data_IF_686994636568
#
_entry.id   IF_686994636568
#
_cell.length_a   1.000
_cell.length_b   1.000
_cell.length_c   1.000
_cell.angle_alpha   90.00
_cell.angle_beta   90.00
_cell.angle_gamma   90.00
#
_symmetry.space_group_name_H-M   'P 1'
#
loop_
_entity.id
_entity.type
_entity.pdbx_description
1 polymer ?
#
# COMPACT_ATOMS: atom_id res chain seq x y z
N UNK A 1 -5.30 1.85 30.92
CA UNK A 1 -4.80 1.36 29.31
C UNK A 1 -4.40 0.26 29.23
N UNK A 2 -3.38 0.02 29.65
CA UNK A 2 -2.46 -1.49 29.34
C UNK A 2 -3.47 -2.71 29.94
N UNK A 3 -4.54 -2.54 30.74
CA UNK A 3 -5.41 -3.80 30.79
C UNK A 3 -6.42 -3.98 29.81
N UNK A 4 -6.75 -2.37 28.96
CA UNK A 4 -7.81 -3.18 27.75
C UNK A 4 -7.71 -3.38 26.88
N UNK A 5 -6.10 -3.17 26.66
CA UNK A 5 -5.47 -3.65 25.55
C UNK A 5 -5.03 -5.17 25.73
N UNK A 6 -4.98 -5.59 26.75
CA UNK A 6 -4.51 -7.08 26.78
C UNK A 6 -6.00 -7.67 27.18
N UNK A 7 -6.97 -7.28 27.42
CA UNK A 7 -8.14 -8.12 27.14
C UNK A 7 -8.66 -7.85 25.98
N UNK A 8 -8.38 -6.84 24.87
CA UNK A 8 -9.39 -7.21 23.85
C UNK A 8 -8.54 -7.79 22.86
N UNK A 9 -7.14 -8.21 23.25
CA UNK A 9 -6.12 -9.20 22.46
C UNK A 9 -6.79 -10.94 22.89
N UNK A 10 -7.07 -11.19 24.49
CA UNK A 10 -7.20 -12.41 24.55
C UNK A 10 -8.86 -12.38 24.07
N UNK A 11 -9.80 -11.38 24.39
CA UNK A 11 -11.06 -11.54 23.74
C UNK A 11 -10.42 -12.14 22.30
N UNK A 12 -10.09 -11.24 21.56
CA UNK A 12 -10.19 -11.53 20.18
C UNK A 12 -9.28 -12.91 19.86
N UNK A 13 -8.22 -13.68 20.92
CA UNK A 13 -7.75 -14.79 20.38
C UNK A 13 -8.60 -15.67 20.70
N UNK A 14 -9.40 -15.46 21.80
CA UNK A 14 -10.87 -16.36 22.17
C UNK A 14 -11.83 -16.85 20.97
N UNK A 15 -12.15 -15.15 20.73
CA UNK A 15 -12.85 -15.62 19.60
C UNK A 15 -12.49 -16.45 17.92
N UNK A 16 -11.24 -15.88 17.52
CA UNK A 16 -10.80 -16.72 17.17
C UNK A 16 -10.59 -18.32 17.27
N UNK A 17 -10.17 -18.38 17.94
CA UNK A 17 -10.02 -19.86 18.46
C UNK A 17 -11.56 -20.86 18.67
N UNK A 18 -12.90 -20.02 18.89
CA UNK A 18 -13.77 -20.36 19.35
C UNK A 18 -14.65 -20.50 17.84
N UNK A 19 -14.44 -19.75 17.01
CA UNK A 19 -14.85 -19.60 15.39
C UNK A 19 -14.15 -20.23 14.68
N UNK A 20 -13.05 -20.77 14.91
CA UNK A 20 -11.83 -21.60 13.79
C UNK A 20 -12.83 -22.73 13.20
N UNK A 21 -13.33 -23.60 13.34
CA UNK A 21 -13.91 -24.99 12.86
C UNK A 21 -14.73 -23.85 12.00
N UNK A 22 -15.65 -22.96 12.37
CA UNK A 22 -16.73 -22.18 11.25
C UNK A 22 -16.02 -21.66 9.96
N UNK A 23 -14.82 -20.72 10.93
CA UNK A 23 -13.89 -20.00 9.54
C UNK A 23 -13.31 -20.90 8.55
N UNK A 24 -12.99 -22.18 9.36
CA UNK A 24 -12.09 -22.99 8.04
C UNK A 24 -13.23 -23.76 7.12
N UNK A 25 -14.42 -23.64 7.93
CA UNK A 25 -15.42 -24.63 6.52
C UNK A 25 -16.01 -23.42 6.22
N UNK A 26 -16.00 -22.02 5.68
CA UNK A 26 -15.72 -21.16 5.06
C UNK A 26 -15.19 -21.06 4.13
N UNK A 27 -13.68 -21.05 4.44
CA UNK A 27 -12.45 -20.71 3.74
C UNK A 27 -12.67 -22.52 2.22
N UNK A 28 -12.89 -23.08 3.17
CA UNK A 28 -13.73 -24.58 2.41
C UNK A 28 -14.45 -24.34 1.30
N UNK A 29 -15.71 -23.91 1.49
CA UNK A 29 -16.73 -23.54 0.94
C UNK A 29 -16.60 -22.70 -0.19
N UNK A 30 -15.62 -21.48 0.21
CA UNK A 30 -15.60 -20.54 -1.07
C UNK A 30 -14.22 -21.49 -1.57
N UNK A 31 -13.33 -22.13 -1.16
CA UNK A 31 -12.66 -23.14 -2.22
C UNK A 31 -13.32 -24.04 -3.12
N UNK A 32 -14.21 -24.59 -2.44
CA UNK A 32 -15.09 -25.52 -3.21
C UNK A 32 -15.79 -24.67 -4.28
N UNK A 33 -16.64 -23.86 -3.96
CA UNK A 33 -17.14 -22.87 -5.23
C UNK A 33 -15.87 -22.57 -6.14
N UNK A 34 -14.69 -21.95 -5.67
CA UNK A 34 -13.80 -21.41 -6.70
C UNK A 34 -13.39 -22.59 -7.40
N UNK A 35 -12.39 -23.80 -7.24
CA UNK A 35 -11.76 -25.08 -7.66
C UNK A 35 -12.62 -25.23 -9.19
N UNK A 36 -13.98 -25.46 -8.80
CA UNK A 36 -15.05 -25.69 -10.06
C UNK A 36 -15.29 -24.72 -11.06
N UNK A 37 -14.61 -23.60 -10.67
CA UNK A 37 -14.94 -22.63 -12.43
C UNK A 37 -13.95 -23.23 -12.97
N UNK A 38 -14.12 -23.06 -14.29
CA UNK A 38 -13.38 -22.85 -15.63
C UNK A 38 -12.59 -21.89 -15.52
N UNK A 39 -12.38 -20.39 -15.38
CA UNK A 39 -11.75 -19.78 -15.01
C UNK A 39 -10.81 -19.82 -14.18
N UNK A 40 -11.05 -20.27 -13.08
CA UNK A 40 -10.06 -20.61 -12.11
C UNK A 40 -9.41 -21.90 -12.11
N UNK A 41 -9.55 -22.58 -13.29
CA UNK A 41 -8.80 -23.76 -13.67
C UNK A 41 -7.91 -23.02 -14.74
N UNK A 42 -7.93 -22.03 -15.59
CA UNK A 42 -7.27 -21.38 -16.37
C UNK A 42 -5.78 -21.25 -16.24
N UNK A 43 -4.76 -21.60 -17.05
CA UNK A 43 -3.33 -20.83 -16.46
C UNK A 43 -3.33 -19.61 -15.97
N UNK A 44 -4.34 -18.56 -16.36
CA UNK A 44 -4.10 -16.87 -16.72
C UNK A 44 -4.61 -17.02 -15.48
N UNK A 45 -5.57 -17.57 -14.95
CA UNK A 45 -6.18 -17.37 -13.51
C UNK A 45 -5.22 -15.92 -12.69
N UNK A 46 -4.01 -16.17 -11.82
CA UNK A 46 -3.72 -15.21 -11.16
C UNK A 46 -3.39 -14.21 -12.03
N UNK A 47 -3.34 -13.97 -13.20
CA UNK A 47 -2.28 -12.94 -13.90
C UNK A 47 -3.84 -11.70 -13.99
N UNK A 48 -4.82 -12.74 -14.60
CA UNK A 48 -6.01 -11.64 -14.54
C UNK A 48 -6.55 -11.28 -13.62
N UNK A 49 -6.36 -11.71 -12.45
CA UNK A 49 -6.83 -11.23 -10.92
C UNK A 49 -6.28 -10.06 -10.57
N UNK A 50 -4.94 -10.96 -10.54
CA UNK A 50 -4.12 -9.25 -10.55
C UNK A 50 -4.38 -7.95 -11.01
N UNK A 51 -4.31 -8.34 -12.41
CA UNK A 51 -4.77 -7.47 -13.60
C UNK A 51 -5.97 -6.66 -12.69
N UNK A 52 -6.81 -7.47 -13.08
CA UNK A 52 -7.99 -6.89 -12.73
C UNK A 52 -8.41 -6.18 -11.41
N UNK A 53 -7.44 -6.53 -10.39
CA UNK A 53 -7.62 -5.97 -9.08
C UNK A 53 -6.91 -4.26 -9.22
N UNK A 54 -5.95 -4.30 -9.90
CA UNK A 54 -5.16 -2.87 -10.06
C UNK A 54 -6.01 -2.22 -11.26
N UNK A 55 -7.07 -2.64 -11.74
CA UNK A 55 -7.97 -1.90 -12.49
C UNK A 55 -9.19 -1.01 -11.63
N UNK A 56 -9.22 -2.27 -10.57
CA UNK A 56 -10.13 -1.87 -9.62
C UNK A 56 -10.09 -0.70 -8.68
N UNK A 57 -8.70 -1.12 -8.27
CA UNK A 57 -8.03 -0.43 -7.04
C UNK A 57 -7.86 1.58 -7.87
N UNK A 58 -7.31 0.96 -9.03
CA UNK A 58 -7.04 2.61 -9.60
C UNK A 58 -8.30 3.35 -9.79
N UNK A 59 -9.23 2.76 -10.23
CA UNK A 59 -10.69 3.44 -10.37
C UNK A 59 -11.23 3.86 -9.44
N UNK A 60 -11.20 3.39 -7.60
CA UNK A 60 -11.25 3.79 -6.43
C UNK A 60 -10.69 4.63 -6.62
N UNK A 61 -9.52 4.82 -6.76
CA UNK A 61 -8.26 6.05 -6.22
C UNK A 61 -8.66 6.58 -7.85
N UNK A 62 -9.39 6.90 -8.20
CA UNK A 62 -9.59 7.83 -9.58
C UNK A 62 -10.94 8.83 -9.14
N UNK A 63 -11.71 7.99 -8.41
CA UNK A 63 -12.87 8.62 -7.89
C UNK A 63 -12.71 9.12 -6.60
N UNK A 64 -11.49 9.05 -6.05
CA UNK A 64 -10.78 9.82 -5.34
C UNK A 64 -10.16 11.16 -5.17
N UNK A 65 -9.78 11.22 -6.33
CA UNK A 65 -9.38 12.03 -7.05
C UNK A 65 -9.90 13.31 -7.55
N UNK A 66 -10.58 13.02 -8.64
CA UNK A 66 -11.54 13.18 -9.59
C UNK A 66 -13.33 13.23 -9.71
N UNK A 67 -13.57 12.72 -8.27
CA UNK A 67 -15.16 12.63 -8.19
C UNK A 67 -15.69 13.12 -6.94
N UNK A 68 -14.83 12.63 -5.81
CA UNK A 68 -15.40 12.99 -4.76
C UNK A 68 -14.76 14.89 -4.20
N UNK A 69 -15.98 14.99 -3.58
CA UNK A 69 -15.55 16.98 -3.17
C UNK A 69 -13.97 16.79 -2.78
N UNK A 70 -13.39 18.01 -3.21
CA UNK A 70 -12.36 18.37 -2.33
C UNK A 70 -12.21 19.16 -1.24
N UNK A 71 -13.24 19.36 -0.56
CA UNK A 71 -13.53 19.54 0.68
C UNK A 71 -13.51 18.47 1.82
N UNK A 72 -13.90 17.45 1.16
CA UNK A 72 -13.57 16.02 1.74
C UNK A 72 -12.77 15.42 1.49
N UNK A 73 -11.28 15.20 0.38
CA UNK A 73 -10.26 14.68 -0.23
C UNK A 73 -9.47 15.21 0.62
N UNK A 74 -8.96 16.51 0.22
CA UNK A 74 -8.03 17.57 1.16
C UNK A 74 -7.54 17.82 2.07
N UNK A 75 -8.37 17.27 3.29
CA UNK A 75 -8.03 17.28 4.66
C UNK A 75 -7.10 15.81 5.16
N UNK A 76 -7.06 14.93 3.76
CA UNK A 76 -6.32 13.93 4.17
C UNK A 76 -5.41 14.24 2.85
N UNK A 77 -4.99 15.05 2.17
CA UNK A 77 -4.15 15.19 1.06
C UNK A 77 -2.75 15.04 1.60
N UNK A 78 -1.94 14.43 1.42
CA UNK A 78 -0.36 14.66 1.82
C UNK A 78 0.00 15.36 1.22
N UNK A 79 0.01 16.01 0.08
CA UNK A 79 0.71 16.88 -0.62
C UNK A 79 -0.22 18.28 -1.35
N UNK A 80 -0.06 19.49 -0.70
CA UNK A 80 -0.44 20.73 -0.38
C UNK A 80 -1.19 21.44 -1.88
N UNK A 81 -0.66 20.69 -3.15
CA UNK A 81 -1.07 21.00 -3.81
C UNK A 81 -1.75 19.79 -4.81
N UNK A 82 -2.80 19.72 -5.38
CA UNK A 82 -3.79 19.21 -5.95
C UNK A 82 -2.65 19.09 -7.57
N UNK A 83 -1.88 18.25 -7.93
CA UNK A 83 -1.30 18.09 -9.20
C UNK A 83 -2.52 17.22 -9.78
N UNK A 84 -2.81 16.86 -10.44
CA UNK A 84 -4.19 15.75 -11.31
C UNK A 84 -3.82 15.83 -12.39
N UNK A 85 -2.24 16.26 -13.25
CA UNK A 85 -2.06 15.76 -14.62
C UNK A 85 -1.39 14.28 -14.31
N UNK A 86 -0.84 13.64 -13.49
CA UNK A 86 -0.84 12.31 -13.13
C UNK A 86 -2.40 11.34 -13.76
N UNK A 87 -3.14 11.86 -13.98
CA UNK A 87 -4.32 11.35 -14.51
C UNK A 87 -4.35 11.13 -16.06
N UNK A 88 -3.81 11.93 -16.28
CA UNK A 88 -3.22 12.50 -17.74
C UNK A 88 -1.99 11.35 -18.63
N UNK A 89 -2.39 10.47 -19.36
CA UNK A 89 -1.22 9.90 -19.98
C UNK A 89 -0.51 10.67 -20.55
N UNK A 90 1.06 11.00 -21.18
CA UNK A 90 1.86 11.34 -21.61
C UNK A 90 1.79 11.15 -23.18
N UNK A 91 2.12 11.93 -24.19
CA UNK A 91 1.80 10.98 -25.55
C UNK A 91 2.94 10.08 -25.67
N UNK A 92 2.24 8.77 -26.06
CA UNK A 92 3.72 7.51 -26.12
C UNK A 92 3.35 6.67 -24.80
N UNK A 93 3.05 7.25 -23.26
CA UNK A 93 2.74 6.47 -22.55
C UNK A 93 1.20 5.89 -22.51
N UNK A 94 1.03 4.76 -22.53
CA UNK A 94 -0.23 4.29 -22.55
C UNK A 94 -0.98 3.25 -21.32
N UNK A 95 -1.93 3.14 -21.04
CA UNK A 95 -1.97 1.89 -19.85
C UNK A 95 -1.69 0.51 -20.33
N UNK A 96 -1.73 0.41 -21.74
CA UNK A 96 -1.53 -0.79 -22.54
C UNK A 96 0.04 -0.94 -22.76
N UNK A 97 0.67 0.01 -22.78
CA UNK A 97 2.19 -0.24 -23.08
C UNK A 97 2.71 -0.88 -21.24
N UNK A 98 2.22 0.20 -20.15
CA UNK A 98 2.34 -0.52 -19.03
C UNK A 98 1.82 -2.04 -18.78
N UNK A 99 0.44 -2.35 -19.22
CA UNK A 99 0.18 -3.35 -19.17
C UNK A 99 1.01 -4.92 -19.76
N UNK A 100 1.40 -4.54 -21.41
CA UNK A 100 2.34 -5.42 -21.61
C UNK A 100 3.27 -5.92 -21.01
N UNK A 101 3.57 -5.05 -20.24
CA UNK A 101 4.51 -5.12 -19.61
C UNK A 101 4.72 -6.38 -17.62
N UNK A 102 3.66 -5.76 -17.83
CA UNK A 102 2.99 -6.32 -17.12
C UNK A 102 2.71 -7.92 -17.04
N UNK A 103 2.11 -8.15 -17.85
CA UNK A 103 1.72 -9.37 -18.98
C UNK A 103 3.05 -10.68 -19.25
N UNK A 104 3.46 -9.88 -20.05
CA UNK A 104 4.59 -10.97 -20.81
C UNK A 104 5.68 -11.76 -19.78
N UNK A 105 6.12 -10.92 -18.26
CA UNK A 105 6.62 -11.79 -17.44
C UNK A 105 5.59 -12.60 -16.71
N UNK A 106 4.56 -12.63 -16.45
CA UNK A 106 3.29 -13.24 -15.78
C UNK A 106 3.25 -14.64 -17.02
N UNK A 107 3.31 -13.84 -18.25
CA UNK A 107 3.08 -15.42 -19.96
C UNK A 107 4.13 -16.26 -19.43
N UNK A 108 5.37 -15.89 -19.59
CA UNK A 108 6.60 -16.23 -19.18
C UNK A 108 6.99 -17.24 -17.87
N UNK A 109 6.31 -16.77 -16.87
CA UNK A 109 6.34 -17.12 -15.94
C UNK A 109 5.21 -18.67 -15.79
N UNK A 110 4.17 -18.68 -16.42
CA UNK A 110 2.91 -19.84 -16.57
C UNK A 110 4.18 -20.50 -17.50
N UNK A 111 4.28 -20.25 -18.44
CA UNK A 111 5.33 -21.48 -19.19
C UNK A 111 6.24 -22.16 -18.37
N UNK A 112 6.71 -21.60 -17.25
CA UNK A 112 8.64 -22.15 -16.91
C UNK A 112 7.49 -22.56 -15.65
N UNK A 113 6.40 -22.83 -15.40
CA UNK A 113 5.59 -23.29 -14.01
C UNK A 113 4.41 -23.51 -13.76
N UNK A 114 4.10 -24.31 -15.04
CA UNK A 114 2.62 -24.68 -14.69
C UNK A 114 1.84 -25.05 -13.84
N UNK A 115 1.01 -24.36 -13.76
CA UNK A 115 -0.20 -24.92 -12.42
C UNK A 115 -0.24 -25.93 -12.21
N UNK A 116 -0.04 -26.52 -10.87
CA UNK A 116 -0.19 -27.55 -10.56
C UNK A 116 -1.77 -27.83 -10.14
N UNK A 117 -2.08 -29.33 -10.28
CA UNK A 117 -3.48 -29.80 -10.17
C UNK A 117 -4.20 -28.78 -8.52
N UNK A 118 -5.10 -28.36 -8.91
CA UNK A 118 -6.12 -27.76 -7.83
C UNK A 118 -6.12 -28.40 -6.56
N UNK A 119 -5.98 -28.63 -5.12
CA UNK A 119 -5.83 -29.60 -4.14
C UNK A 119 -7.64 -29.13 -3.77
N UNK A 120 -7.82 -30.40 -2.84
CA UNK A 120 -9.12 -30.88 -2.75
C UNK A 120 -9.52 -29.93 -1.23
N UNK A 121 -9.03 -29.74 -0.77
CA UNK A 121 -8.47 -29.18 0.85
C UNK A 121 -8.21 -27.72 0.83
N UNK A 122 -8.88 -26.66 0.91
CA UNK A 122 -8.18 -25.44 1.67
C UNK A 122 -7.47 -25.27 2.80
N UNK A 123 -6.67 -24.36 2.67
CA UNK A 123 -5.72 -24.09 4.11
C UNK A 123 -6.57 -23.56 5.06
N UNK A 124 -6.85 -23.53 6.29
CA UNK A 124 -7.08 -23.28 7.41
C UNK A 124 -7.59 -21.46 7.32
N UNK A 125 -7.97 -21.26 8.12
CA UNK A 125 -8.34 -19.65 8.08
C UNK A 125 -6.85 -18.98 8.29
N UNK A 126 -6.28 -19.50 9.78
CA UNK A 126 -5.42 -18.73 9.93
C UNK A 126 -4.28 -19.10 9.32
N UNK A 127 -4.04 -20.28 8.58
CA UNK A 127 -2.80 -20.68 7.78
C UNK A 127 -2.99 -19.92 6.22
N UNK A 128 -4.40 -19.72 5.48
CA UNK A 128 -4.51 -18.66 4.87
C UNK A 128 -3.59 -17.15 4.87
N UNK A 129 -4.05 -17.10 6.25
CA UNK A 129 -3.69 -15.30 7.00
C UNK A 129 -2.57 -15.63 6.62
N UNK A 130 -1.84 -16.41 7.38
CA UNK A 130 -0.48 -16.57 7.68
C UNK A 130 0.68 -16.86 6.32
N UNK A 131 -0.16 -17.37 5.35
CA UNK A 131 0.68 -17.32 3.61
C UNK A 131 0.65 -16.21 3.03
N UNK A 132 -0.99 -15.58 3.17
CA UNK A 132 -1.01 -13.89 2.84
C UNK A 132 -0.19 -13.32 3.19
N UNK A 133 0.46 -13.23 4.90
CA UNK A 133 1.27 -11.82 5.59
C UNK A 133 2.77 -12.26 5.26
N UNK A 134 3.16 -14.18 5.13
CA UNK A 134 4.12 -14.40 5.16
C UNK A 134 4.44 -14.03 3.46
N UNK A 135 3.60 -14.38 2.40
CA UNK A 135 4.23 -13.84 0.96
C UNK A 135 4.25 -11.91 1.18
N UNK A 136 3.29 -11.33 1.69
CA UNK A 136 3.54 -10.13 1.76
C UNK A 136 4.98 -9.61 2.48
N UNK A 137 5.42 -10.45 3.66
CA UNK A 137 6.85 -10.02 4.19
C UNK A 137 7.36 -9.96 3.24
N UNK A 138 7.37 -11.35 3.10
CA UNK A 138 8.63 -12.01 1.66
C UNK A 138 8.85 -11.25 0.62
N UNK A 139 7.46 -10.88 0.10
CA UNK A 139 7.86 -9.58 -1.16
C UNK A 139 8.73 -7.99 -0.95
N UNK A 140 7.86 -7.69 -0.02
CA UNK A 140 9.08 -6.33 0.75
C UNK A 140 10.30 -6.54 1.01
N UNK A 141 10.91 -7.51 1.44
CA UNK A 141 12.07 -8.18 2.06
C UNK A 141 12.58 -8.20 0.63
N UNK A 142 12.43 -8.67 -0.62
CA UNK A 142 13.00 -8.95 -1.35
C UNK A 142 13.07 -7.28 -2.43
N UNK A 143 11.92 -6.82 -2.49
CA UNK A 143 11.90 -5.82 -2.99
C UNK A 143 12.48 -4.54 -2.57
N UNK A 144 12.63 -4.30 -1.48
CA UNK A 144 13.25 -3.51 -0.40
C UNK A 144 14.72 -3.79 -0.80
N UNK A 145 15.25 -4.78 -0.92
CA UNK A 145 16.66 -4.90 -1.17
C UNK A 145 17.11 -4.81 -2.62
N UNK A 146 16.41 -4.67 -3.64
CA UNK A 146 16.28 -4.32 -5.22
C UNK A 146 15.96 -3.08 -4.79
N UNK A 147 15.07 -2.38 -3.79
CA UNK A 147 14.96 -1.09 -4.44
C UNK A 147 16.14 -0.32 -3.88
N UNK A 148 16.83 -0.61 -2.93
CA UNK A 148 17.81 -0.13 -2.21
C UNK A 148 19.11 0.04 -3.21
N UNK A 149 19.16 -1.37 -3.92
CA UNK A 149 19.88 -1.17 -4.76
C UNK A 149 20.09 -0.51 -6.13
N UNK A 150 18.94 -0.57 -6.48
CA UNK A 150 18.18 0.55 -7.39
C UNK A 150 18.58 2.02 -7.39
N UNK A 151 18.81 2.33 -5.85
CA UNK A 151 19.26 3.95 -5.61
C UNK A 151 20.94 3.75 -4.98
N UNK A 152 21.16 3.20 -4.80
CA UNK A 152 22.80 2.79 -4.30
C UNK A 152 23.10 2.57 -5.61
N UNK A 153 23.25 1.56 -6.59
CA UNK A 153 23.53 2.02 -7.90
C UNK A 153 23.34 2.56 -8.92
N UNK A 154 24.23 3.83 -9.02
CA UNK A 154 23.74 4.92 -10.21
C UNK A 154 23.71 4.25 -11.37
N UNK A 155 23.89 3.51 -12.21
CA UNK A 155 23.58 3.03 -13.20
C UNK A 155 22.24 2.29 -13.17
N UNK A 156 21.76 1.52 -12.43
CA UNK A 156 20.15 1.08 -12.18
C UNK A 156 19.29 1.95 -11.66
N UNK A 157 19.83 3.40 -11.09
CA UNK A 157 19.19 4.69 -11.03
C UNK A 157 18.59 5.34 -12.02
N UNK A 158 19.24 5.52 -12.73
CA UNK A 158 19.17 6.28 -14.36
C UNK A 158 18.46 5.32 -15.24
N UNK A 159 18.95 4.54 -15.21
CA UNK A 159 18.34 3.35 -16.42
C UNK A 159 16.65 3.22 -16.41
N UNK A 160 16.48 2.41 -14.49
CA UNK A 160 15.61 1.67 -14.35
C UNK A 160 14.52 2.73 -13.56
N UNK A 161 15.28 3.50 -12.68
CA UNK A 161 14.16 4.16 -11.28
C UNK A 161 14.19 5.87 -11.67
N UNK A 162 14.73 6.30 -12.32
CA UNK A 162 15.03 7.41 -12.96
C UNK A 162 13.37 8.03 -13.53
N UNK A 163 12.53 6.94 -14.01
CA UNK A 163 11.25 7.32 -14.80
C UNK A 163 10.57 7.29 -13.24
N UNK A 164 10.34 6.83 -12.32
CA UNK A 164 9.52 6.68 -11.46
C UNK A 164 9.61 7.82 -10.63
N UNK A 165 11.00 7.73 -10.18
CA UNK A 165 10.99 9.45 -9.31
C UNK A 165 10.82 10.89 -10.34
N UNK A 166 10.67 10.29 -11.21
CA UNK A 166 10.78 11.87 -12.53
C UNK A 166 9.27 12.64 -11.65
N UNK A 167 8.30 12.11 -11.08
CA UNK A 167 7.12 12.60 -10.35
C UNK A 167 7.68 12.49 -8.82
N UNK A 168 7.68 13.96 -8.18
CA UNK A 168 7.31 14.46 -7.38
C UNK A 168 6.52 13.94 -6.34
N UNK A 169 5.35 14.34 -6.62
CA UNK A 169 3.94 14.26 -6.29
C UNK A 169 3.60 12.76 -7.00
N UNK A 170 3.02 11.85 -5.80
CA UNK A 170 2.55 10.55 -6.17
C UNK A 170 1.04 10.81 -6.06
N UNK A 171 0.42 9.85 -7.03
CA UNK A 171 -0.73 9.85 -7.27
C UNK A 171 -0.85 8.12 -7.52
N UNK A 172 -2.09 6.84 -7.53
CA UNK A 172 -2.09 5.86 -7.27
C UNK A 172 -1.93 5.55 -8.90
N UNK A 173 -1.24 6.32 -9.76
CA UNK A 173 -1.24 5.85 -11.32
C UNK A 173 0.32 5.66 -11.31
N UNK A 174 0.97 6.15 -10.41
CA UNK A 174 2.64 5.86 -10.21
C UNK A 174 3.10 4.88 -9.84
N UNK A 175 2.43 3.94 -9.37
CA UNK A 175 1.96 1.83 -9.08
C UNK A 175 2.59 1.86 -10.21
N UNK A 176 2.30 2.07 -11.71
CA UNK A 176 2.22 1.25 -13.10
C UNK A 176 3.18 1.90 -13.52
N UNK A 177 3.62 3.50 -13.45
CA UNK A 177 4.19 4.09 -14.43
C UNK A 177 5.81 3.92 -13.61
N UNK A 178 6.08 2.53 -14.08
CA UNK A 178 7.63 2.13 -13.88
C UNK A 178 8.03 1.95 -15.23
N UNK A 179 9.54 1.81 -15.25
CA UNK A 179 9.97 1.78 -16.32
C UNK A 179 10.16 -0.29 -16.75
N UNK A 180 9.71 -0.47 -17.98
CA UNK A 180 9.76 -1.70 -18.20
C UNK A 180 10.84 -2.73 -17.57
N UNK A 181 11.66 -2.86 -16.84
CA UNK A 181 12.56 -3.11 -16.42
C UNK A 181 12.27 -3.29 -14.63
N UNK A 182 11.96 -1.85 -14.42
CA UNK A 182 11.22 -1.94 -12.72
C UNK A 182 10.32 -2.84 -12.29
N UNK A 183 9.26 -2.73 -13.51
CA UNK A 183 7.62 -3.56 -13.68
C UNK A 183 8.01 -5.08 -13.51
N UNK A 184 8.83 -5.30 -14.74
CA UNK A 184 9.31 -7.08 -14.14
C UNK A 184 9.99 -7.39 -12.89
N UNK A 185 10.76 -6.63 -12.15
CA UNK A 185 11.76 -6.80 -11.28
C UNK A 185 10.53 -6.84 -9.85
N UNK A 186 9.73 -6.09 -9.99
CA UNK A 186 8.75 -5.55 -9.17
C UNK A 186 7.73 -6.92 -8.74
N UNK A 187 7.30 -7.45 -10.47
CA UNK A 187 6.71 -8.92 -10.07
C UNK A 187 7.49 -9.90 -10.28
N UNK A 188 8.59 -9.95 -10.39
CA UNK A 188 9.57 -10.99 -10.15
C UNK A 188 9.86 -11.10 -9.42
N UNK A 189 9.84 -10.40 -8.05
CA UNK A 189 10.20 -9.97 -6.49
C UNK A 189 8.44 -11.24 -5.81
N UNK A 190 7.41 -10.44 -6.64
CA UNK A 190 6.11 -11.20 -6.07
C UNK A 190 5.92 -12.56 -6.42
N UNK A 191 6.91 -13.05 -8.25
CA UNK A 191 6.96 -14.17 -8.21
C UNK A 191 7.20 -14.85 -6.91
N UNK A 192 8.59 -14.64 -6.81
CA UNK A 192 9.37 -15.54 -6.16
C UNK A 192 9.14 -15.57 -4.73
N UNK A 193 8.34 -14.38 -3.92
CA UNK A 193 7.84 -14.45 -2.84
C UNK A 193 6.62 -15.82 -2.34
N UNK A 194 5.58 -15.83 -3.60
CA UNK A 194 4.60 -16.90 -3.49
C UNK A 194 5.35 -18.10 -3.69
N UNK A 195 6.65 -18.29 -4.15
CA UNK A 195 6.92 -19.77 -4.52
C UNK A 195 8.39 -20.23 -3.56
N UNK A 196 8.67 -19.38 -2.95
CA UNK A 196 10.17 -19.67 -2.53
C UNK A 196 9.70 -19.75 -0.58
N UNK A 197 8.44 -19.50 0.00
CA UNK A 197 8.28 -19.71 1.20
C UNK A 197 7.72 -21.21 1.78
N UNK A 198 9.00 -22.18 2.00
CA UNK A 198 8.80 -22.88 3.09
C UNK A 198 8.43 -24.06 2.11
N UNK A 199 9.56 -23.77 1.36
CA UNK A 199 9.81 -25.42 0.40
C UNK A 199 8.73 -25.79 -0.39
N UNK A 200 7.35 -25.37 0.13
CA UNK A 200 5.70 -25.83 -0.73
C UNK A 200 5.09 -24.80 -1.30
N UNK A 201 4.69 -24.70 -2.27
CA UNK A 201 4.05 -23.09 -3.08
C UNK A 201 2.86 -22.90 -2.09
N UNK A 202 2.21 -21.77 -1.73
CA UNK A 202 1.75 -21.34 -1.40
C UNK A 202 0.14 -21.77 -1.91
N UNK A 203 -0.85 -21.49 -1.42
CA UNK A 203 -2.50 -22.56 -1.59
C UNK A 203 -2.77 -21.67 -2.69
N UNK A 204 -3.57 -22.04 -4.30
CA UNK A 204 -3.94 -20.50 -4.96
C UNK A 204 -5.09 -19.78 -4.32
N UNK A 205 -5.59 -20.30 -3.58
CA UNK A 205 -6.88 -19.48 -3.01
C UNK A 205 -5.63 -18.33 -2.28
N UNK A 206 -4.92 -18.58 -1.36
CA UNK A 206 -3.79 -17.45 -0.41
C UNK A 206 -3.17 -16.62 -1.67
N UNK A 207 -2.94 -17.07 -3.09
CA UNK A 207 -2.03 -16.30 -3.85
C UNK A 207 -3.52 -15.56 -4.80
N UNK A 208 -4.20 -15.95 -5.11
CA UNK A 208 -5.09 -15.01 -5.42
C UNK A 208 -5.76 -13.72 -4.59
N UNK A 209 -5.59 -13.97 -3.48
CA UNK A 209 -6.23 -13.57 -2.31
C UNK A 209 -5.00 -12.38 -1.99
N UNK A 210 -3.55 -12.96 -2.06
CA UNK A 210 -2.65 -11.83 -2.04
C UNK A 210 -2.44 -10.98 -2.54
N UNK A 211 -2.54 -11.46 -4.30
CA UNK A 211 -2.46 -11.00 -5.22
C UNK A 211 -3.86 -9.70 -5.32
N UNK A 212 -4.82 -9.72 -4.79
CA UNK A 212 -5.99 -8.61 -4.72
C UNK A 212 -5.04 -7.63 -3.53
N UNK A 213 -4.48 -8.13 -2.44
CA UNK A 213 -4.32 -7.68 -1.09
C UNK A 213 -2.90 -6.58 -2.14
N UNK A 214 -2.02 -7.46 -2.08
CA UNK A 214 -0.91 -6.61 -2.07
C UNK A 214 -1.27 -5.32 -3.90
N UNK A 215 -1.72 -5.59 -4.88
CA UNK A 215 -2.19 -4.90 -5.39
C UNK A 215 -2.96 -3.45 -5.16
N UNK A 216 -3.77 -3.89 -4.17
CA UNK A 216 -4.18 -2.87 -3.09
C UNK A 216 -3.42 -2.11 -2.50
N UNK A 217 -2.30 -2.51 -1.54
CA UNK A 217 -1.42 -2.49 -0.63
C UNK A 217 -0.21 -0.90 -1.84
N UNK A 218 -0.08 -1.65 -2.69
CA UNK A 218 0.74 -1.11 -3.99
C UNK A 218 -0.19 0.45 -4.16
N UNK A 219 -1.36 0.35 -4.76
CA UNK A 219 -1.85 1.63 -4.82
C UNK A 219 -2.13 2.55 -4.15
N UNK A 220 -2.88 2.27 -2.34
CA UNK A 220 -2.51 2.81 -1.51
C UNK A 220 -1.30 3.42 -1.14
N UNK A 221 -0.22 2.30 -1.25
CA UNK A 221 0.93 3.61 -0.90
C UNK A 221 1.56 4.96 -2.04
N UNK A 222 0.66 4.60 -2.64
CA UNK A 222 0.73 5.67 -4.04
C UNK A 222 -0.13 6.61 -3.97
N UNK A 223 -1.25 6.46 -3.21
CA UNK A 223 -2.44 7.02 -3.05
C UNK A 223 -2.13 8.64 -3.20
N UNK A 224 -1.45 9.60 -2.63
CA UNK A 224 -1.20 10.53 -1.76
C UNK A 224 -2.02 10.89 -0.63
N UNK A 225 -2.73 10.08 -0.41
CA UNK A 225 -3.70 10.49 1.19
C UNK A 225 -2.94 9.49 2.43
N UNK A 226 -3.17 9.91 3.77
CA UNK A 226 -3.42 9.92 4.23
C UNK A 226 -4.76 9.71 5.30
N UNK A 227 -5.50 8.44 5.38
CA UNK A 227 -6.59 8.55 6.23
C UNK A 227 -6.31 7.46 7.02
N UNK A 228 -7.39 7.79 7.97
CA UNK A 228 -7.28 7.17 9.43
C UNK A 228 -7.09 5.61 9.58
N UNK A 229 -7.76 5.25 8.75
CA UNK A 229 -7.92 3.73 8.56
C UNK A 229 -7.05 3.19 7.44
N UNK A 230 -6.20 3.59 6.97
CA UNK A 230 -4.58 3.26 6.26
C UNK A 230 -3.89 1.97 6.98
N UNK A 231 -3.27 1.21 6.54
CA UNK A 231 -2.66 0.29 7.95
C UNK A 231 -1.38 0.82 8.46
N UNK A 232 -0.95 1.65 7.67
CA UNK A 232 0.11 2.68 8.66
C UNK A 232 -0.26 3.59 9.70
N UNK A 233 -1.38 3.61 10.08
CA UNK A 233 -2.30 4.37 10.70
C UNK A 233 -2.84 3.22 11.97
N UNK A 234 -3.37 1.95 11.25
CA UNK A 234 -3.89 0.90 12.02
C UNK A 234 -2.93 -0.03 12.55
N UNK A 235 -1.65 -0.39 11.89
CA UNK A 235 -0.50 -0.79 12.77
C UNK A 235 0.39 -0.06 13.49
N UNK A 236 0.56 -0.13 14.85
CA UNK A 236 1.23 0.36 15.73
C UNK A 236 2.77 0.06 15.18
N UNK A 237 3.68 1.69 16.01
CA UNK A 237 5.07 1.03 15.89
C UNK A 237 5.70 1.55 15.04
N UNK A 238 5.38 1.81 13.84
CA UNK A 238 6.34 1.80 13.28
C UNK A 238 6.79 0.37 12.08
N UNK A 239 5.67 -0.17 12.44
CA UNK A 239 6.40 -1.75 11.87
C UNK A 239 5.37 -1.72 10.35
N UNK A 240 4.53 -0.51 10.08
CA UNK A 240 4.19 -0.61 8.75
C UNK A 240 4.15 0.60 7.97
N UNK A 241 4.57 1.36 6.76
CA UNK A 241 4.57 2.10 5.90
C UNK A 241 3.66 2.45 4.91
N UNK A 242 3.35 3.58 4.86
CA UNK A 242 1.93 3.65 4.08
C UNK A 242 2.17 5.12 3.21
N UNK A 243 1.70 5.54 2.94
CA UNK A 243 1.65 6.44 1.71
C UNK A 243 2.37 8.12 1.98
N UNK A 244 2.36 8.68 3.67
CA UNK A 244 3.14 9.70 3.85
C UNK A 244 5.15 9.13 3.48
N UNK A 245 5.08 8.06 4.28
CA UNK A 245 6.50 7.30 3.97
C UNK A 245 6.75 7.61 2.74
N UNK A 246 6.40 6.57 1.56
CA UNK A 246 6.63 6.72 0.42
C UNK A 246 6.54 8.42 -0.32
N UNK A 247 5.85 8.81 -0.36
CA UNK A 247 5.45 10.17 -0.46
C UNK A 247 6.87 11.22 -0.50
N UNK A 248 7.53 10.77 1.23
CA UNK A 248 9.04 11.53 1.88
C UNK A 248 9.91 10.95 0.89
N UNK A 249 9.53 9.40 0.40
CA UNK A 249 10.89 8.89 -0.10
C UNK A 249 10.98 9.08 -1.81
N UNK A 250 9.73 9.74 -2.32
CA UNK A 250 9.89 10.53 -3.43
C UNK A 250 10.41 11.78 -3.78
N UNK A 251 10.08 12.56 -2.38
CA UNK A 251 10.74 13.96 -2.45
C UNK A 251 12.32 13.45 -2.20
N UNK A 252 12.67 12.26 -1.54
CA UNK A 252 13.97 12.96 -1.01
C UNK A 252 14.89 12.10 -2.14
N UNK A 253 14.42 10.74 -2.44
CA UNK A 253 14.86 9.73 -2.97
C UNK A 253 16.23 8.87 -1.89
N UNK A 254 16.35 9.11 -0.47
CA UNK A 254 16.86 8.62 0.71
C UNK A 254 16.82 7.81 1.60
N UNK A 255 15.24 7.21 2.15
CA UNK A 255 14.96 7.17 2.94
C UNK A 255 13.76 6.13 2.86
N UNK A 256 13.06 5.14 3.43
CA UNK A 256 11.75 4.61 3.38
C UNK A 256 12.04 3.57 2.28
N UNK A 257 12.88 2.60 2.11
CA UNK A 257 12.82 2.32 0.59
C UNK A 257 12.02 0.72 0.99
N UNK A 258 11.31 0.19 2.05
CA UNK A 258 10.83 -0.30 2.50
C UNK A 258 9.23 -0.06 1.59
N UNK A 259 8.31 -1.06 1.22
CA UNK A 259 7.08 -0.43 0.47
C UNK A 259 6.29 -0.65 1.86
N UNK A 260 5.78 -1.64 2.42
CA UNK A 260 5.12 -1.71 3.79
C UNK A 260 5.75 -2.07 5.16
N UNK A 261 6.76 -2.69 5.28
CA UNK A 261 7.12 -3.29 6.42
C UNK A 261 8.44 -2.78 6.53
N UNK A 262 7.84 -1.16 7.53
CA UNK A 262 8.99 -0.16 7.92
C UNK A 262 9.97 -0.52 9.21
N UNK A 263 10.00 -1.86 9.44
CA UNK A 263 11.23 -2.59 10.20
C UNK A 263 12.26 -2.44 9.63
N UNK A 264 12.24 -3.13 8.62
CA UNK A 264 13.22 -2.97 7.48
C UNK A 264 13.84 -2.08 7.41
N UNK A 265 13.27 -0.82 7.05
CA UNK A 265 14.22 0.51 7.08
C UNK A 265 14.56 0.83 8.52
N UNK A 266 13.63 0.52 9.34
CA UNK A 266 15.00 0.54 10.68
C UNK A 266 15.65 0.01 10.88
N UNK A 267 15.80 -0.94 10.50
CA UNK A 267 16.74 -2.10 10.49
C UNK A 267 18.24 -1.85 9.89
N UNK A 268 18.22 -1.29 8.56
CA UNK A 268 18.77 -0.55 7.60
C UNK A 268 19.40 0.31 8.06
N UNK A 269 18.78 0.64 9.12
CA UNK A 269 19.07 2.64 9.20
C UNK A 269 18.81 3.56 8.20
N UNK A 270 17.52 3.18 7.16
CA UNK A 270 17.13 4.36 6.12
C UNK A 270 15.94 5.12 6.55
N UNK A 271 15.85 5.03 7.99
CA UNK A 271 14.66 6.06 8.14
C UNK A 271 15.31 7.61 8.46
N UNK A 272 15.01 8.49 8.41
CA UNK A 272 14.98 10.00 8.67
C UNK A 272 15.30 10.32 10.26
N UNK A 273 16.51 11.04 10.18
CA UNK A 273 16.18 11.21 11.97
C UNK A 273 15.27 11.94 12.73
N UNK A 274 14.92 13.30 11.59
CA UNK A 274 13.45 13.75 11.79
C UNK A 274 12.29 13.12 11.25
N UNK A 275 11.44 13.46 12.41
CA UNK A 275 10.15 12.76 12.28
C UNK A 275 9.29 13.24 10.73
N UNK A 276 8.36 12.75 10.22
CA UNK A 276 8.22 13.10 8.76
C UNK A 276 7.87 14.17 8.19
N UNK A 277 7.95 14.79 7.58
CA UNK A 277 7.41 16.24 7.17
C UNK A 277 5.70 16.57 7.06
N UNK A 278 4.97 15.60 6.85
CA UNK A 278 4.14 15.31 6.70
C UNK A 278 3.18 16.02 8.23
N UNK A 279 2.10 16.98 8.18
CA UNK A 279 1.73 17.70 9.57
C UNK A 279 1.01 16.55 10.43
N UNK A 280 0.56 15.86 9.82
CA UNK A 280 -0.74 14.41 10.40
C UNK A 280 -0.03 13.88 10.99
N UNK A 281 1.55 13.35 10.81
CA UNK A 281 2.34 12.45 11.58
C UNK A 281 3.64 12.61 11.94
N UNK A 282 3.65 14.20 12.00
CA UNK A 282 4.37 15.18 13.25
C UNK A 282 3.67 15.08 14.71
N UNK A 283 2.30 14.91 14.25
CA UNK A 283 1.26 14.98 15.44
C UNK A 283 0.84 13.98 16.24
N UNK A 284 1.96 12.95 15.83
CA UNK A 284 1.98 11.63 17.09
C UNK A 284 2.57 11.68 18.17
N UNK A 285 2.38 12.49 18.96
CA UNK A 285 2.78 12.24 20.63
C UNK A 285 1.07 12.07 21.05
N UNK A 286 1.12 10.58 21.86
CA UNK A 286 -0.16 10.87 22.35
C UNK A 286 -1.15 10.79 22.69
N UNK A 287 -2.32 10.28 21.63
CA UNK A 287 -3.74 11.03 21.05
C UNK A 287 -4.49 10.43 22.79
N UNK A 288 -3.90 11.64 23.27
CA UNK A 288 -5.74 11.38 24.62
C UNK A 288 -6.88 11.39 24.14
N UNK A 289 -7.61 10.81 23.97
CA UNK A 289 -8.86 10.97 23.70
C UNK A 289 -9.44 11.55 24.17
N UNK A 290 -9.57 12.55 24.11
CA UNK A 290 -10.51 13.89 25.18
C UNK A 290 -11.81 14.18 24.17
N UNK A 291 -12.34 13.45 24.34
CA UNK A 291 -14.03 13.61 24.44
C UNK A 291 -14.81 14.56 24.19
N UNK A 292 -15.17 14.64 22.84
CA UNK A 292 -15.83 16.00 22.32
C UNK A 292 -17.24 16.63 23.17
N UNK A 293 -16.70 17.78 24.29
CA UNK A 293 -17.83 17.85 25.41
C UNK A 293 -17.78 19.27 25.21
N UNK A 294 -19.27 20.08 24.55
CA UNK A 294 -19.90 21.10 24.47
C UNK A 294 -19.79 22.46 24.89
N UNK A 295 -19.33 23.30 23.80
CA UNK A 295 -19.30 24.37 23.94
C UNK A 295 -20.22 25.36 24.91
N UNK A 296 -20.30 26.25 25.72
CA UNK A 296 -21.37 27.28 26.13
C UNK A 296 -21.07 28.23 25.78
N UNK A 297 -22.04 28.85 25.27
CA UNK A 297 -22.40 30.32 24.68
C UNK A 297 -22.48 31.22 25.66
N UNK A 298 -21.82 32.52 25.21
CA UNK A 298 -22.54 34.18 25.83
C UNK A 298 -20.88 34.69 27.01
N UNK A 299 -20.69 35.55 26.16
CA UNK A 299 -20.97 36.73 26.45
C UNK A 299 -20.49 38.32 25.96
N UNK A 300 -20.58 39.14 25.43
CA UNK A 300 -20.62 40.15 24.62
C UNK A 300 -19.73 41.75 25.49
N UNK A 301 -19.19 42.70 24.67
CA UNK A 301 -18.71 43.56 25.12
C UNK A 301 -17.43 44.15 25.50
N UNK A 302 -16.60 45.58 25.33
CA UNK A 302 -17.09 46.05 24.03
C UNK A 302 -15.44 46.75 23.60
N UNK A 303 -15.55 48.27 22.41
CA UNK A 303 -14.56 48.46 22.08
C UNK A 303 -13.19 49.62 22.48
N UNK A 304 -12.59 49.64 21.62
CA UNK A 304 -11.19 50.56 22.16
C UNK A 304 -10.21 49.78 22.43
N UNK A 305 -9.12 49.15 21.30
CA UNK A 305 -8.39 50.52 21.35
C UNK A 305 -7.61 50.39 19.28
N UNK A 306 -8.34 51.38 18.73
CA UNK A 306 -7.41 52.28 17.24
C UNK A 306 -6.00 52.60 17.90
N UNK A 307 -5.25 52.09 16.68
CA UNK A 307 -4.37 53.01 15.66
C UNK A 307 -3.85 52.59 14.92
N UNK A 308 -3.06 53.33 13.47
CA UNK A 308 -2.87 52.27 12.45
C UNK A 308 -0.94 52.06 11.50
N UNK A 309 -0.44 51.27 10.96
CA UNK A 309 0.56 51.19 10.59
C UNK A 309 1.87 52.54 10.60
N UNK A 310 3.02 51.92 10.06
CA UNK A 310 3.00 52.22 8.75
C UNK A 310 3.74 51.09 8.00
N UNK A 311 3.82 51.06 6.98
CA UNK A 311 4.79 50.78 5.98
C UNK A 311 6.36 51.56 5.82
N UNK A 312 7.21 50.78 5.53
CA UNK A 312 8.51 51.23 4.66
C UNK A 312 8.85 50.44 3.60
N UNK A 313 8.71 50.67 2.79
CA UNK A 313 9.59 50.13 1.59
C UNK A 313 11.19 50.81 1.88
N UNK A 314 12.30 49.86 1.77
CA UNK A 314 13.72 50.58 1.63
C UNK A 314 14.17 49.24 0.33
N UNK A 315 14.90 49.20 -0.66
CA UNK A 315 15.81 48.78 -1.62
C UNK A 315 16.06 47.06 -1.62
#
# INVERSE_FOLDING_TARGET
MLQLEGLAVVVGAALVWVFQDRADACVQAVWDLMRTRSFVRHETFEPVVSVASFAVWHAQWFVWDMVLPRTFTQQFSIQPKADFDHWRFKRGETLWNEALWYIVPLALFDRLYPRRALPETAPSAFGLALEIVSMLVMYDVLFFAAHLALHTVRPLYRTVHAKHHRLKHVRATEAVRLSPAEEVLDVACSIAAVNTLGFRRCHPLSRALYDVTITYLITELHSGYDTPWMWSNIIPGGLWHGSPHHCEHHLTGRHYFAKFCGFLDTIAGTVPAKPLSHPLLAAAPARTHGVMLHAPVGKTVSPYDAHPTPKEHVY
#
